data_IF_121323913205
#
_entry.id   IF_121323913205
#
_cell.length_a   1.000
_cell.length_b   1.000
_cell.length_c   1.000
_cell.angle_alpha   90.00
_cell.angle_beta   90.00
_cell.angle_gamma   90.00
#
_symmetry.space_group_name_H-M   'P 1'
#
loop_
_entity.id
_entity.type
_entity.pdbx_description
1 polymer ?
#
# COMPACT_ATOMS: atom_id res chain seq x y z
N UNK A 1 -16.55 -14.52 22.89
CA UNK A 1 -16.00 -13.75 22.58
C UNK A 1 -17.22 -12.92 22.14
N UNK A 2 -18.52 -12.11 22.55
CA UNK A 2 -20.16 -11.89 21.60
C UNK A 2 -19.23 -11.19 21.10
N UNK A 3 -19.14 -10.98 19.56
CA UNK A 3 -18.82 -9.96 19.03
C UNK A 3 -20.23 -9.62 18.31
N UNK A 4 -20.49 -8.24 19.28
CA UNK A 4 -21.88 -6.94 18.61
C UNK A 4 -22.42 -7.55 17.10
N UNK A 5 -23.80 -7.26 17.22
CA UNK A 5 -24.70 -8.18 15.87
C UNK A 5 -23.93 -7.39 14.79
N UNK A 6 -23.95 -8.03 13.68
CA UNK A 6 -23.70 -7.38 12.31
C UNK A 6 -24.88 -7.15 11.75
N UNK A 7 -24.59 -5.06 12.34
CA UNK A 7 -25.53 -4.36 11.88
C UNK A 7 -25.14 -3.08 11.18
N UNK A 8 -25.93 -2.75 10.24
CA UNK A 8 -24.92 -1.87 9.17
C UNK A 8 -24.55 -0.62 10.49
N UNK A 9 -25.47 0.00 11.11
CA UNK A 9 -24.65 0.38 12.13
C UNK A 9 -23.05 0.42 12.87
N UNK A 10 -23.04 -0.75 12.96
CA UNK A 10 -21.68 -1.24 14.06
C UNK A 10 -20.82 -1.35 12.87
N UNK A 11 -21.16 -1.56 11.60
CA UNK A 11 -20.34 -1.11 10.37
C UNK A 11 -20.09 -0.22 10.88
N UNK A 12 -20.37 0.91 10.05
CA UNK A 12 -20.30 2.13 10.17
C UNK A 12 -19.75 2.49 11.46
N UNK A 13 -19.71 2.66 12.45
CA UNK A 13 -18.91 3.15 13.71
C UNK A 13 -17.74 2.39 13.42
N UNK A 14 -17.31 1.28 13.00
CA UNK A 14 -16.47 0.48 13.20
C UNK A 14 -14.99 1.07 12.30
N UNK A 15 -15.50 1.29 11.15
CA UNK A 15 -15.38 2.05 10.07
C UNK A 15 -15.17 3.32 10.49
N UNK A 16 -15.43 4.41 10.83
CA UNK A 16 -15.16 5.60 11.45
C UNK A 16 -14.01 6.15 11.59
N UNK A 17 -13.17 5.38 12.27
CA UNK A 17 -11.93 6.22 12.63
C UNK A 17 -10.98 6.50 11.11
N UNK A 18 -11.31 5.31 10.23
CA UNK A 18 -10.69 5.09 9.20
C UNK A 18 -11.37 6.08 7.88
N UNK A 19 -12.81 6.58 8.12
CA UNK A 19 -13.14 7.38 7.13
C UNK A 19 -12.84 8.64 7.70
N UNK A 20 -12.80 8.73 8.54
CA UNK A 20 -12.48 10.69 8.90
C UNK A 20 -11.09 11.06 8.43
N UNK A 21 -9.76 9.70 8.80
CA UNK A 21 -8.71 9.78 8.19
C UNK A 21 -8.53 10.29 6.71
N UNK A 22 -9.57 8.80 6.16
CA UNK A 22 -9.75 9.26 4.78
C UNK A 22 -9.99 10.80 4.01
N UNK A 23 -11.36 10.91 4.85
CA UNK A 23 -11.83 12.41 4.68
C UNK A 23 -10.66 13.29 4.60
N UNK A 24 -10.12 13.69 6.03
CA UNK A 24 -8.87 14.73 6.17
C UNK A 24 -8.01 14.70 5.17
N UNK A 25 -7.32 13.69 4.94
CA UNK A 25 -6.36 13.59 3.66
C UNK A 25 -7.23 13.55 2.03
N UNK A 26 -8.09 13.54 2.10
CA UNK A 26 -8.31 13.38 0.86
C UNK A 26 -9.31 15.28 0.47
N UNK A 27 -10.69 15.51 0.93
CA UNK A 27 -10.88 16.07 0.91
C UNK A 27 -10.42 17.31 2.14
N UNK A 28 -9.29 18.08 3.21
CA UNK A 28 -9.30 18.38 3.70
C UNK A 28 -7.58 19.02 3.61
N UNK A 29 -6.88 18.14 2.57
CA UNK A 29 -5.53 18.04 2.50
C UNK A 29 -4.57 17.69 3.33
N UNK A 30 -4.61 17.28 4.73
CA UNK A 30 -3.79 17.32 5.96
C UNK A 30 -2.93 16.04 5.63
N UNK A 31 -1.78 16.53 5.98
CA UNK A 31 -0.71 15.23 6.23
C UNK A 31 -1.13 14.03 7.27
N UNK A 32 -1.03 12.86 7.05
CA UNK A 32 -1.02 11.58 7.77
C UNK A 32 -0.47 11.90 8.93
N UNK A 33 0.55 12.70 9.45
CA UNK A 33 0.89 13.47 10.90
C UNK A 33 -0.24 14.06 11.49
N UNK A 34 -1.28 14.85 10.74
CA UNK A 34 -2.36 15.46 11.87
C UNK A 34 -3.45 14.91 11.15
N UNK A 35 -3.79 13.71 10.27
CA UNK A 35 -5.11 12.91 10.03
C UNK A 35 -4.55 11.42 11.04
N UNK A 36 -3.80 10.75 11.46
CA UNK A 36 -3.29 10.01 12.55
C UNK A 36 -4.23 10.08 13.47
N UNK A 37 -3.48 11.02 14.55
CA UNK A 37 -4.09 11.61 16.20
C UNK A 37 -5.81 11.65 15.56
N UNK A 38 -6.23 12.49 14.73
CA UNK A 38 -7.48 12.59 14.85
C UNK A 38 -8.50 11.52 14.79
N UNK A 39 -8.01 10.52 13.71
CA UNK A 39 -8.56 9.07 13.35
C UNK A 39 -8.20 7.97 14.85
N UNK A 40 -6.84 8.40 15.73
CA UNK A 40 -7.04 8.19 17.03
C UNK A 40 -7.93 8.00 18.02
N UNK A 41 -8.45 9.30 18.00
CA UNK A 41 -9.60 9.78 19.17
C UNK A 41 -11.12 9.61 18.82
N UNK A 42 -10.87 9.61 17.23
CA UNK A 42 -12.79 8.93 17.06
C UNK A 42 -12.50 7.53 17.30
N UNK A 43 -11.41 6.74 17.06
CA UNK A 43 -11.28 5.19 17.98
C UNK A 43 -12.04 4.76 19.26
N UNK A 44 -10.98 5.93 19.95
CA UNK A 44 -11.06 6.09 21.41
C UNK A 44 -12.32 6.31 21.54
N UNK A 45 -13.23 7.25 21.49
CA UNK A 45 -14.25 7.66 21.44
C UNK A 45 -15.37 6.76 21.24
N UNK A 46 -15.20 6.04 19.83
CA UNK A 46 -16.21 5.07 19.17
C UNK A 46 -16.24 3.49 20.32
N UNK A 47 -15.26 3.47 20.76
CA UNK A 47 -14.53 2.12 21.19
C UNK A 47 -15.00 2.32 23.29
N UNK A 48 -15.15 3.60 23.47
CA UNK A 48 -15.87 3.42 25.08
C UNK A 48 -16.53 3.69 24.80
N UNK A 49 -17.63 4.72 23.70
CA UNK A 49 -19.44 4.45 23.99
C UNK A 49 -19.85 3.95 23.79
N UNK A 50 -19.60 3.38 22.44
CA UNK A 50 -20.61 2.22 21.67
C UNK A 50 -20.27 0.78 21.66
N UNK A 51 -18.56 0.28 21.72
CA UNK A 51 -18.35 -1.16 22.10
C UNK A 51 -18.15 -1.07 23.34
N UNK A 52 -18.06 -0.32 24.55
CA UNK A 52 -18.00 -0.80 26.05
C UNK A 52 -16.80 -1.03 26.38
N UNK A 53 -15.49 -0.72 25.79
CA UNK A 53 -14.29 -0.89 26.16
C UNK A 53 -13.66 -0.98 27.35
N UNK A 54 -13.71 -1.81 28.17
CA UNK A 54 -13.05 -1.31 29.59
C UNK A 54 -11.35 -0.72 29.28
N UNK A 55 -10.88 0.22 30.32
CA UNK A 55 -10.02 0.83 30.56
C UNK A 55 -8.34 0.08 30.10
N UNK A 56 -8.42 -1.54 31.27
CA UNK A 56 -7.79 -2.29 30.67
C UNK A 56 -7.42 -2.41 29.14
N UNK A 57 -7.87 -2.82 28.23
CA UNK A 57 -8.72 -3.34 27.37
C UNK A 57 -7.94 -2.03 26.23
N UNK A 58 -8.05 -0.39 26.42
CA UNK A 58 -7.63 0.28 25.88
C UNK A 58 -5.96 0.39 25.96
N UNK A 59 -5.60 0.20 27.44
CA UNK A 59 -4.21 0.77 27.55
C UNK A 59 -3.14 -0.73 27.11
N UNK A 60 -4.12 -2.03 27.62
CA UNK A 60 -3.09 -2.95 26.29
C UNK A 60 -3.10 -2.99 24.96
N UNK A 61 -3.95 -2.11 24.31
CA UNK A 61 -4.16 -1.81 22.83
C UNK A 61 -3.27 -0.72 22.26
N UNK A 62 -3.37 0.31 23.21
CA UNK A 62 -1.95 1.24 23.14
C UNK A 62 -1.23 0.72 23.16
N UNK A 63 -0.34 0.13 23.98
CA UNK A 63 0.70 -0.34 24.20
C UNK A 63 0.91 -1.54 23.16
N UNK A 64 0.30 -2.08 22.41
CA UNK A 64 0.15 -3.09 21.25
C UNK A 64 0.81 -2.14 20.30
N UNK A 65 -0.14 -0.95 20.34
CA UNK A 65 -0.32 -0.24 18.93
C UNK A 65 1.22 0.67 18.73
N UNK A 66 1.83 1.14 19.91
CA UNK A 66 3.16 1.66 20.43
C UNK A 66 4.00 0.37 19.84
N UNK A 67 4.07 -0.79 20.03
CA UNK A 67 5.14 -1.83 19.97
C UNK A 67 5.25 -1.84 18.56
N UNK A 68 3.86 -2.12 17.29
CA UNK A 68 3.64 -2.13 16.33
C UNK A 68 4.30 -1.59 15.95
N UNK A 69 4.13 -0.44 15.71
CA UNK A 69 4.63 1.41 15.25
C UNK A 69 6.32 1.06 15.43
N UNK A 70 6.95 0.76 16.73
CA UNK A 70 8.19 0.67 16.56
C UNK A 70 8.88 -0.50 15.70
N UNK A 71 8.13 -1.39 15.30
CA UNK A 71 8.43 -2.83 14.91
C UNK A 71 8.41 -2.53 13.47
N UNK A 72 7.31 -1.63 13.00
CA UNK A 72 7.08 -1.25 11.45
C UNK A 72 8.88 -0.07 11.26
N UNK A 73 8.60 1.35 12.19
CA UNK A 73 10.06 2.07 12.17
C UNK A 73 11.26 1.41 11.96
N UNK A 74 11.52 0.06 12.80
CA UNK A 74 12.72 -0.39 12.68
C UNK A 74 12.63 -1.11 11.07
N UNK A 75 11.52 -1.88 10.82
CA UNK A 75 11.87 -2.25 8.94
C UNK A 75 12.01 -1.00 8.29
N UNK A 76 11.55 -0.38 8.35
CA UNK A 76 11.25 0.80 7.21
C UNK A 76 13.11 1.22 7.47
N UNK A 77 13.25 1.78 8.49
CA UNK A 77 14.92 2.14 8.87
C UNK A 77 15.94 1.30 8.00
N UNK A 78 15.96 -0.06 8.23
CA UNK A 78 16.57 -0.93 7.35
C UNK A 78 16.29 -1.36 6.14
N UNK A 79 15.60 -1.07 6.02
CA UNK A 79 14.85 -0.67 4.35
C UNK A 79 15.45 0.19 3.77
N UNK A 80 15.20 1.51 4.41
CA UNK A 80 15.73 3.16 3.89
C UNK A 80 17.59 2.72 3.89
N UNK A 81 18.20 2.29 4.88
CA UNK A 81 19.32 1.69 5.10
C UNK A 81 20.18 0.82 4.20
N UNK A 82 18.82 -0.11 3.54
CA UNK A 82 19.63 -0.84 2.17
C UNK A 82 19.43 0.21 1.25
N UNK A 83 17.89 0.11 0.63
CA UNK A 83 17.91 1.07 -0.76
C UNK A 83 19.20 1.93 -0.60
N UNK A 84 19.20 3.25 0.97
CA UNK A 84 20.52 4.00 0.36
C UNK A 84 22.05 3.35 0.11
N UNK A 85 22.31 1.92 0.48
CA UNK A 85 23.30 1.19 0.45
C UNK A 85 23.39 0.84 -0.86
N UNK A 86 22.62 0.18 -1.65
CA UNK A 86 22.25 0.10 -3.25
C UNK A 86 22.06 0.94 -3.97
N UNK A 87 21.79 2.35 -3.99
CA UNK A 87 21.72 3.61 -4.59
C UNK A 87 23.09 4.03 -4.65
N UNK A 88 24.06 4.26 -3.32
CA UNK A 88 25.53 4.53 -3.67
C UNK A 88 25.95 3.91 -4.27
N UNK A 89 26.00 2.57 -4.57
CA UNK A 89 26.93 1.48 -5.31
C UNK A 89 26.19 1.69 -6.51
N UNK A 90 25.35 2.37 -7.22
CA UNK A 90 24.87 2.68 -8.56
C UNK A 90 24.00 1.52 -8.86
N UNK A 91 23.66 0.21 -7.80
CA UNK A 91 23.18 -0.82 -8.87
C UNK A 91 21.35 -0.54 -9.16
N UNK A 92 20.96 0.60 -8.14
CA UNK A 92 19.18 0.90 -8.45
C UNK A 92 19.34 1.32 -10.36
N UNK A 93 20.32 2.58 -10.89
CA UNK A 93 21.02 3.38 -11.85
C UNK A 93 21.04 2.02 -12.91
N UNK A 94 21.86 0.94 -12.35
CA UNK A 94 22.40 0.19 -13.39
C UNK A 94 21.04 -0.50 -13.93
N UNK A 95 20.29 -1.12 -12.71
CA UNK A 95 18.97 -1.74 -13.04
C UNK A 95 18.00 -1.17 -13.84
N UNK A 96 17.98 0.13 -13.56
CA UNK A 96 17.14 1.03 -14.12
C UNK A 96 17.67 1.58 -16.18
N UNK A 97 18.69 1.34 -15.75
CA UNK A 97 18.98 1.33 -17.91
C UNK A 97 19.14 0.22 -18.41
N UNK A 98 19.50 -0.80 -17.43
CA UNK A 98 18.93 -2.42 -17.80
C UNK A 98 17.73 -2.41 -18.81
N UNK A 99 16.48 -2.30 -17.22
CA UNK A 99 14.98 -2.48 -17.88
C UNK A 99 14.89 -1.59 -18.68
N UNK A 100 15.38 -0.28 -18.90
CA UNK A 100 15.17 0.63 -19.82
C UNK A 100 15.54 0.23 -20.96
N UNK A 101 16.10 -0.41 -21.20
CA UNK A 101 17.12 -1.01 -22.51
C UNK A 101 16.25 -2.19 -23.11
N UNK A 102 15.44 -3.24 -22.30
CA UNK A 102 15.07 -4.52 -22.61
C UNK A 102 13.50 -3.65 -23.23
N UNK A 103 13.27 -2.66 -23.16
CA UNK A 103 11.84 -2.45 -23.63
C UNK A 103 11.24 -1.94 -24.80
N UNK A 104 10.89 -2.27 -25.98
CA UNK A 104 10.73 -2.13 -27.41
C UNK A 104 10.21 -0.79 -27.88
N UNK A 105 9.03 -0.17 -26.64
CA UNK A 105 8.07 0.18 -26.80
C UNK A 105 8.02 1.34 -25.38
N UNK A 106 7.39 2.52 -24.94
CA UNK A 106 7.04 2.58 -23.97
C UNK A 106 5.72 2.21 -23.49
N UNK A 107 4.76 1.76 -23.77
CA UNK A 107 3.92 0.67 -23.14
C UNK A 107 4.68 -0.07 -22.21
N UNK A 108 5.39 -1.64 -23.04
CA UNK A 108 6.17 -1.99 -22.53
C UNK A 108 7.23 -1.39 -21.16
N UNK A 109 7.89 -0.42 -21.66
CA UNK A 109 8.67 0.23 -20.50
C UNK A 109 8.27 0.66 -19.13
N UNK A 110 6.44 1.56 -19.30
CA UNK A 110 5.63 1.60 -18.48
C UNK A 110 5.42 0.29 -17.46
N UNK A 111 5.18 -0.71 -18.34
CA UNK A 111 4.64 -1.90 -17.63
C UNK A 111 5.95 -2.36 -16.47
N UNK A 112 6.76 -2.73 -17.60
CA UNK A 112 8.31 -3.01 -17.00
C UNK A 112 8.56 -2.36 -15.54
N UNK A 113 8.31 -0.97 -15.59
CA UNK A 113 8.85 -0.90 -14.29
C UNK A 113 7.97 -0.21 -13.49
N UNK A 114 6.88 0.53 -13.64
CA UNK A 114 5.77 0.67 -12.97
C UNK A 114 4.77 -0.71 -12.70
N UNK A 115 4.23 -1.29 -13.27
CA UNK A 115 4.01 -2.52 -13.05
C UNK A 115 4.44 -3.60 -12.41
N UNK A 116 5.76 -4.08 -12.91
CA UNK A 116 6.46 -4.93 -12.65
C UNK A 116 7.84 -4.70 -11.65
N UNK A 117 8.28 -4.00 -11.50
CA UNK A 117 9.71 -3.71 -10.97
C UNK A 117 8.74 -2.94 -9.66
N UNK A 118 8.16 -2.56 -9.67
CA UNK A 118 7.38 -1.26 -8.47
C UNK A 118 6.51 -2.44 -8.10
N UNK A 119 5.98 -3.73 -8.31
CA UNK A 119 5.31 -4.69 -7.29
C UNK A 119 6.48 -5.69 -6.69
N UNK A 120 7.41 -5.65 -7.38
CA UNK A 120 8.96 -6.26 -6.85
C UNK A 120 9.34 -5.11 -5.93
N UNK A 121 9.20 -3.80 -5.53
CA UNK A 121 9.60 -3.11 -4.56
C UNK A 121 8.26 -2.94 -3.84
N UNK A 122 7.27 -3.46 -3.97
CA UNK A 122 6.12 -3.51 -3.01
C UNK A 122 6.27 -4.69 -1.91
N UNK A 123 6.50 -5.73 -2.88
CA UNK A 123 6.92 -7.30 -2.04
C UNK A 123 7.86 -7.11 -1.10
N UNK A 124 9.16 -6.26 -1.31
CA UNK A 124 10.09 -6.20 -0.92
C UNK A 124 10.54 -5.56 0.25
N UNK A 125 9.92 -3.65 -0.38
CA UNK A 125 9.99 -3.12 1.12
C UNK A 125 8.63 -2.63 1.67
N UNK A 126 7.44 -2.31 0.63
CA UNK A 126 6.65 -1.99 0.73
C UNK A 126 6.51 -0.79 1.47
N UNK A 127 5.44 -0.11 2.64
CA UNK A 127 5.26 1.13 3.03
C UNK A 127 5.56 2.53 2.44
N UNK A 128 4.96 2.19 1.00
CA UNK A 128 5.11 3.45 0.08
C UNK A 128 6.26 3.76 -0.48
N UNK A 129 7.67 2.94 -0.52
CA UNK A 129 9.01 2.84 -1.37
C UNK A 129 8.65 3.30 -2.55
N UNK A 130 7.64 1.84 -2.87
CA UNK A 130 7.81 1.70 -4.68
C UNK A 130 7.42 3.02 -5.67
N UNK A 131 6.37 4.02 -4.80
CA UNK A 131 5.64 4.81 -5.65
C UNK A 131 6.73 5.97 -5.01
N UNK A 132 7.70 6.21 -4.58
CA UNK A 132 8.70 7.03 -3.65
C UNK A 132 9.88 7.17 -5.39
N UNK A 133 9.87 5.77 -5.21
CA UNK A 133 11.38 5.18 -6.34
C UNK A 133 11.28 5.12 -7.71
N UNK A 134 9.39 4.32 -8.25
CA UNK A 134 9.25 4.13 -9.80
C UNK A 134 9.34 5.45 -10.28
N UNK A 135 8.30 6.48 -9.30
CA UNK A 135 7.66 7.72 -10.20
C UNK A 135 9.30 8.68 -11.21
N UNK A 136 10.17 8.96 -9.51
CA UNK A 136 11.37 9.57 -10.07
C UNK A 136 12.43 8.67 -11.32
N UNK A 137 12.14 7.14 -11.42
CA UNK A 137 12.88 6.99 -12.17
C UNK A 137 11.92 6.76 -13.89
N UNK A 138 10.34 6.94 -14.16
CA UNK A 138 9.84 7.01 -15.00
C UNK A 138 9.71 8.65 -15.66
N UNK A 139 10.28 9.29 -14.43
CA UNK A 139 10.49 10.70 -14.56
C UNK A 139 12.54 10.32 -15.83
N UNK A 140 12.90 10.40 -15.20
CA UNK A 140 14.16 10.18 -16.01
C UNK A 140 14.35 9.08 -17.22
N UNK A 141 13.60 8.33 -17.53
CA UNK A 141 13.00 7.55 -18.78
C UNK A 141 12.31 8.45 -19.88
N UNK A 142 11.87 9.93 -19.40
CA UNK A 142 11.25 10.78 -20.15
C UNK A 142 9.86 10.51 -20.27
N UNK A 143 9.13 10.11 -19.32
CA UNK A 143 7.46 9.98 -19.11
C UNK A 143 7.41 11.70 -18.72
N UNK A 144 5.99 11.81 -19.03
CA UNK A 144 5.22 13.25 -18.30
C UNK A 144 5.33 12.76 -16.67
N UNK A 145 5.24 14.21 -16.03
CA UNK A 145 5.43 13.97 -14.31
C UNK A 145 4.08 13.27 -13.87
N UNK A 146 2.39 13.69 -14.49
CA UNK A 146 1.99 13.56 -14.59
C UNK A 146 1.12 11.78 -14.59
N UNK A 147 1.83 11.66 -15.76
CA UNK A 147 1.81 9.70 -16.20
C UNK A 147 2.73 9.61 -15.18
N UNK A 148 4.03 9.44 -15.07
CA UNK A 148 5.09 9.07 -13.76
C UNK A 148 4.23 8.93 -12.86
N UNK A 149 3.70 9.77 -11.90
CA UNK A 149 3.43 9.28 -10.83
C UNK A 149 2.12 8.48 -10.35
N UNK A 150 1.21 8.65 -11.60
CA UNK A 150 -0.10 8.13 -11.87
C UNK A 150 0.09 6.46 -11.32
N UNK A 151 1.02 6.66 -12.93
CA UNK A 151 1.33 4.97 -13.30
C UNK A 151 1.99 4.11 -11.81
N UNK A 152 3.02 4.84 -11.46
CA UNK A 152 3.60 4.58 -10.23
C UNK A 152 2.99 4.03 -8.93
N UNK A 153 1.79 4.65 -8.89
CA UNK A 153 0.97 4.33 -7.41
C UNK A 153 -0.21 3.27 -8.06
N UNK A 154 -0.66 3.16 -9.39
CA UNK A 154 -1.46 2.30 -10.10
C UNK A 154 -0.87 1.06 -10.19
N UNK A 155 0.40 0.75 -10.53
CA UNK A 155 0.92 -0.19 -11.10
C UNK A 155 1.34 -1.75 -10.10
N UNK A 156 1.93 -0.75 -9.02
CA UNK A 156 2.25 -1.60 -7.72
C UNK A 156 0.75 -1.52 -6.82
N UNK A 157 -0.32 -1.30 -7.29
CA UNK A 157 -1.72 -1.37 -6.56
C UNK A 157 -1.99 -3.04 -5.92
N UNK A 158 -1.68 -4.04 -6.76
CA UNK A 158 -2.03 -4.99 -6.51
C UNK A 158 -1.11 -6.00 -6.20
N UNK A 159 0.10 -5.21 -5.70
CA UNK A 159 1.00 -6.09 -4.87
C UNK A 159 1.18 -5.82 -3.15
N UNK A 160 -0.07 -5.16 -2.92
CA UNK A 160 -0.02 -4.58 -1.78
C UNK A 160 -0.29 -5.38 -0.29
N UNK A 161 -1.65 -6.47 -1.23
CA UNK A 161 -2.07 -7.34 -0.24
C UNK A 161 -1.27 -8.30 0.21
N UNK A 162 -0.92 -9.05 -0.34
CA UNK A 162 1.45 -9.86 -0.16
C UNK A 162 2.57 -8.70 -0.31
N UNK A 163 2.34 -8.18 -0.16
CA UNK A 163 3.55 -6.88 0.28
C UNK A 163 4.20 -6.72 1.75
N UNK A 164 5.20 -5.85 1.52
CA UNK A 164 6.26 -6.01 2.72
C UNK A 164 6.30 -7.56 3.32
N UNK A 165 6.60 -8.40 2.51
CA UNK A 165 6.96 -9.82 2.96
C UNK A 165 5.84 -10.26 3.75
N UNK A 166 4.73 -9.85 3.34
CA UNK A 166 2.56 -10.56 3.76
C UNK A 166 2.50 -10.21 5.02
N UNK A 167 3.07 -9.08 4.99
CA UNK A 167 3.09 -8.16 6.45
C UNK A 167 1.28 -7.80 6.33
N UNK A 168 1.04 -7.16 5.43
CA UNK A 168 -0.52 -7.06 5.14
C UNK A 168 -0.85 -8.19 5.80
N UNK A 169 -1.46 -9.24 4.56
CA UNK A 169 -1.61 -10.60 4.74
C UNK A 169 -2.14 -11.28 6.15
N UNK A 170 -0.55 -10.93 6.86
CA UNK A 170 -0.66 -11.55 8.52
C UNK A 170 -1.71 -10.69 9.49
N UNK A 171 -1.38 -9.82 9.42
CA UNK A 171 -2.61 -8.56 9.66
C UNK A 171 -4.17 -9.16 9.69
N UNK A 172 -4.49 -9.37 8.10
CA UNK A 172 -5.46 -9.52 8.08
C UNK A 172 -5.85 -10.79 8.38
N UNK A 173 -5.04 -12.11 8.54
CA UNK A 173 -5.45 -13.10 9.00
C UNK A 173 -5.63 -12.97 10.64
N UNK A 174 -4.76 -12.95 11.26
CA UNK A 174 -5.10 -12.06 12.74
C UNK A 174 -5.96 -11.24 13.26
N UNK A 175 -6.65 -10.76 12.23
CA UNK A 175 -7.75 -9.80 12.42
C UNK A 175 -9.11 -10.48 12.00
N UNK A 176 -9.51 -11.47 11.31
CA UNK A 176 -10.55 -12.36 10.77
C UNK A 176 -10.32 -13.92 11.69
N UNK A 177 -9.15 -14.32 11.88
CA UNK A 177 -9.59 -15.65 12.68
C UNK A 177 -9.55 -16.68 11.44
N UNK A 178 -9.46 -16.59 10.51
CA UNK A 178 -9.65 -17.85 9.32
C UNK A 178 -8.47 -18.06 9.03
N UNK A 179 -8.47 -19.46 8.37
CA UNK A 179 -7.59 -20.00 8.04
C UNK A 179 -6.46 -19.67 6.78
N UNK A 180 -5.15 -19.22 6.90
CA UNK A 180 -4.29 -18.77 6.28
C UNK A 180 -4.78 -19.65 4.46
N UNK A 181 -5.04 -20.58 4.63
CA UNK A 181 -5.34 -21.64 3.47
C UNK A 181 -6.66 -20.93 2.46
N UNK A 182 -7.74 -20.40 3.19
CA UNK A 182 -8.53 -19.94 2.63
C UNK A 182 -8.60 -18.92 2.36
N UNK A 183 -7.80 -17.62 3.06
CA UNK A 183 -7.52 -16.09 3.00
C UNK A 183 -6.82 -15.98 2.19
N UNK A 184 -5.75 -17.20 1.61
CA UNK A 184 -4.54 -17.11 0.06
C UNK A 184 -5.56 -17.39 -0.83
N UNK A 185 -6.32 -18.51 -0.49
CA UNK A 185 -7.07 -18.25 -1.57
C UNK A 185 -7.87 -17.33 -2.13
N UNK A 186 -8.72 -16.74 -1.42
CA UNK A 186 -10.04 -15.73 -1.85
C UNK A 186 -9.16 -14.43 -1.73
N UNK A 187 -8.11 -14.21 -1.55
CA UNK A 187 -7.09 -13.07 -1.60
C UNK A 187 -6.61 -13.22 -3.16
N UNK A 188 -6.03 -14.59 -3.28
CA UNK A 188 -4.99 -14.51 -4.90
C UNK A 188 -6.37 -14.65 -6.10
N UNK A 189 -7.51 -14.76 -5.90
CA UNK A 189 -8.52 -14.63 -6.78
C UNK A 189 -8.98 -13.21 -6.82
N UNK A 190 -9.44 -12.54 -5.93
CA UNK A 190 -9.57 -11.18 -6.46
C UNK A 190 -8.33 -10.32 -6.41
N UNK A 191 -6.79 -11.09 -6.25
CA UNK A 191 -5.68 -9.88 -6.53
C UNK A 191 -5.22 -10.71 -8.33
N UNK A 192 -5.89 -11.47 -8.45
CA UNK A 192 -5.68 -12.14 -10.13
C UNK A 192 -6.45 -10.34 -11.29
N UNK A 193 -7.36 -10.62 -10.25
CA UNK A 193 -8.40 -9.30 -10.97
C UNK A 193 -8.14 -8.28 -10.83
N UNK A 194 -7.11 -7.64 -9.79
CA UNK A 194 -6.72 -6.71 -9.46
C UNK A 194 -5.24 -6.30 -10.28
N UNK A 195 -4.48 -7.47 -10.33
CA UNK A 195 -3.36 -7.48 -11.20
C UNK A 195 -3.23 -7.18 -12.54
N UNK A 196 -4.28 -7.85 -13.97
CA UNK A 196 -4.95 -7.15 -14.51
C UNK A 196 -4.94 -6.01 -14.68
N UNK A 197 -6.31 -5.75 -14.13
CA UNK A 197 -6.79 -4.00 -14.34
C UNK A 197 -5.30 -2.99 -13.74
N UNK A 198 -4.93 -3.58 -12.99
CA UNK A 198 -3.38 -2.46 -12.83
C UNK A 198 -3.17 -2.52 -13.89
N UNK A 199 -2.49 -3.30 -14.73
CA UNK A 199 -1.45 -3.52 -16.01
C UNK A 199 -2.10 -2.47 -16.78
N UNK A 200 -3.63 -3.14 -17.14
CA UNK A 200 -4.48 -2.29 -18.35
C UNK A 200 -4.15 -1.05 -18.23
N UNK A 201 -4.76 -0.05 -16.82
CA UNK A 201 -4.61 1.08 -16.38
C UNK A 201 -3.38 1.78 -16.43
N UNK A 202 -1.96 1.05 -16.04
CA UNK A 202 -0.66 1.39 -16.55
C UNK A 202 -0.78 1.48 -18.34
N UNK A 203 -1.11 0.64 -19.30
CA UNK A 203 -1.22 0.90 -20.43
C UNK A 203 -2.24 2.11 -20.62
N UNK A 204 -3.08 2.29 -20.36
CA UNK A 204 -4.07 3.58 -20.48
C UNK A 204 -3.43 4.64 -20.32
N UNK A 205 -2.90 4.84 -19.54
CA UNK A 205 -2.44 6.13 -18.80
C UNK A 205 -1.22 6.49 -19.18
N UNK A 206 -0.11 5.42 -20.05
CA UNK A 206 1.00 5.75 -21.21
C UNK A 206 0.38 6.03 -22.46
N UNK A 207 -0.76 5.31 -23.13
CA UNK A 207 -1.11 5.46 -24.30
C UNK A 207 -2.52 5.66 -24.82
N UNK A 208 -3.31 5.10 -23.77
CA UNK A 208 -4.54 4.69 -24.00
C UNK A 208 -4.72 3.69 -25.07
N UNK A 209 -5.58 3.77 -25.91
CA UNK A 209 -5.90 1.97 -26.97
C UNK A 209 -4.93 2.33 -27.47
N UNK A 210 -3.53 3.00 -27.81
CA UNK A 210 -2.47 3.00 -28.19
C UNK A 210 -1.13 1.88 -27.86
N UNK A 211 -1.42 2.17 -26.67
CA UNK A 211 -0.99 1.16 -25.70
C UNK A 211 -0.95 -0.28 -25.36
N UNK A 212 -2.52 -0.16 -25.42
CA UNK A 212 -3.34 -1.34 -25.31
C UNK A 212 -3.05 -2.16 -26.56
N UNK A 213 -2.93 -2.14 -27.60
CA UNK A 213 -2.41 -2.77 -28.68
C UNK A 213 -1.29 -2.78 -29.52
N UNK A 214 -0.38 -2.74 -28.63
CA UNK A 214 0.98 -2.68 -29.20
C UNK A 214 1.69 -3.84 -28.39
#
# INVERSE_FOLDING_TARGET
MNLPDLNLLNVLLAAAPLLVVLYLMMWRNWGGAKAGPAGFVVALVVSLVFFGANLPLILVSIGKAFLLALFVLYIIWMALLFYHVVDDAGVIAAMSSAVGGLARNRASQALLVAWLFGSFLQGASGFGVPAAVVAPLLLGLGFAPNVAVVIALIGHGWAVTFGSLGNSFNVMVGASGYSIEFLATESSLLLALCCFACGVLVLWWTGKWAALRS
#
